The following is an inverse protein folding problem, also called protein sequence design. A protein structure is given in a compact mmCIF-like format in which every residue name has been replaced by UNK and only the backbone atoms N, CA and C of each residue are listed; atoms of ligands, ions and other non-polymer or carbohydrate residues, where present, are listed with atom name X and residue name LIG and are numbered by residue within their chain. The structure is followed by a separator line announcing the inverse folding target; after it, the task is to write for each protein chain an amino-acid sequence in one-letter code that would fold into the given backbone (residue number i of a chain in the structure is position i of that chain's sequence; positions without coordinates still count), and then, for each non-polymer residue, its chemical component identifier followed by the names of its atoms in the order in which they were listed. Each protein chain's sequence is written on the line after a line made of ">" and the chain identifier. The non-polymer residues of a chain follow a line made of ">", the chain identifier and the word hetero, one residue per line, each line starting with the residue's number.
data_IF_880921734002
#
_entry.id   IF_880921734002
#
_cell.length_a   1.000
_cell.length_b   1.000
_cell.length_c   1.000
_cell.angle_alpha   90.00
_cell.angle_beta   90.00
_cell.angle_gamma   90.00
#
_symmetry.space_group_name_H-M   'P 1'
#
loop_
_entity.id
_entity.type
_entity.pdbx_description
1 polymer ?
#
# COMPACT_ATOMS: atom_id res chain seq x y z
N UNK A 1 13.91 49.94 -40.07
CA UNK A 1 13.07 48.49 -39.94
C UNK A 1 14.65 47.94 -38.59
N UNK A 2 13.73 47.17 -37.61
CA UNK A 2 13.96 46.97 -36.19
C UNK A 2 13.91 45.46 -36.18
N UNK A 3 14.86 44.26 -36.86
CA UNK A 3 14.55 42.94 -36.94
C UNK A 3 14.75 42.46 -35.41
N UNK A 4 13.31 42.01 -34.69
CA UNK A 4 13.38 41.66 -33.20
C UNK A 4 13.51 39.99 -33.37
N UNK A 5 14.90 39.69 -33.08
CA UNK A 5 15.12 38.20 -32.88
C UNK A 5 14.71 37.77 -31.48
N UNK A 6 13.24 36.57 -31.76
CA UNK A 6 13.32 35.79 -30.73
C UNK A 6 13.96 34.82 -30.26
N UNK A 7 14.61 34.94 -29.11
CA UNK A 7 15.76 33.51 -28.97
C UNK A 7 14.39 32.57 -28.40
N UNK A 8 14.52 31.76 -28.82
CA UNK A 8 13.61 30.41 -28.51
C UNK A 8 14.62 29.88 -27.57
N UNK A 9 14.67 29.60 -26.40
CA UNK A 9 14.87 28.99 -25.40
C UNK A 9 14.52 27.86 -24.55
N UNK A 10 14.68 27.03 -25.84
CA UNK A 10 14.43 25.64 -25.57
C UNK A 10 15.34 24.98 -24.23
N UNK A 11 14.44 24.91 -23.13
CA UNK A 11 14.28 24.10 -21.79
C UNK A 11 15.33 23.00 -22.03
N UNK A 12 16.27 22.70 -22.45
CA UNK A 12 16.75 20.82 -21.90
C UNK A 12 16.39 20.23 -20.81
N UNK A 13 15.36 20.16 -20.30
CA UNK A 13 15.41 19.45 -19.28
C UNK A 13 16.44 18.33 -19.16
N UNK A 14 16.80 18.36 -18.12
CA UNK A 14 17.73 16.89 -17.61
C UNK A 14 17.06 15.99 -17.73
N UNK A 15 17.64 14.65 -18.06
CA UNK A 15 16.66 13.88 -18.18
C UNK A 15 17.26 13.05 -16.69
N UNK A 16 16.46 12.74 -15.70
CA UNK A 16 16.98 12.77 -14.64
C UNK A 16 17.12 11.12 -14.70
N UNK A 17 18.51 10.45 -14.52
CA UNK A 17 19.14 9.24 -14.47
C UNK A 17 17.94 8.25 -13.62
N UNK A 18 17.68 7.03 -14.77
CA UNK A 18 17.05 5.99 -14.09
C UNK A 18 17.37 5.72 -12.87
N UNK A 19 16.40 5.31 -11.77
CA UNK A 19 16.74 5.23 -10.24
C UNK A 19 17.87 3.74 -10.77
N UNK A 20 18.69 3.64 -9.63
CA UNK A 20 19.28 1.98 -9.43
C UNK A 20 18.27 1.02 -8.87
N UNK A 21 17.92 -0.25 -9.39
CA UNK A 21 16.69 -1.16 -9.65
C UNK A 21 17.90 -2.32 -9.06
N UNK A 22 17.31 -2.42 -7.84
CA UNK A 22 18.05 -3.89 -7.72
C UNK A 22 16.65 -5.16 -7.29
N UNK A 23 17.42 -6.42 -7.93
CA UNK A 23 16.12 -7.44 -7.58
C UNK A 23 16.31 -8.13 -6.54
N UNK A 24 15.61 -7.75 -5.26
CA UNK A 24 15.51 -8.47 -4.06
C UNK A 24 14.85 -9.97 -4.00
N UNK A 25 14.05 -10.37 -4.56
CA UNK A 25 12.78 -11.83 -4.95
C UNK A 25 12.50 -12.06 -6.34
N UNK A 26 13.07 -13.11 -6.82
CA UNK A 26 12.11 -13.41 -7.97
C UNK A 26 13.14 -13.61 -9.14
N UNK A 27 12.69 -12.80 -10.51
CA UNK A 27 13.83 -12.98 -11.79
C UNK A 27 13.28 -11.73 -12.32
N UNK A 28 14.46 -11.63 -12.95
CA UNK A 28 14.59 -10.74 -14.11
C UNK A 28 14.12 -10.84 -15.09
N UNK A 29 13.20 -10.23 -15.84
CA UNK A 29 13.14 -10.46 -17.50
C UNK A 29 13.80 -9.97 -18.22
N UNK A 30 13.82 -10.98 -19.90
CA UNK A 30 14.40 -10.64 -20.53
C UNK A 30 14.99 -9.14 -21.36
N UNK A 31 15.71 -8.51 -21.16
CA UNK A 31 16.34 -7.30 -21.70
C UNK A 31 16.15 -6.20 -20.14
N UNK A 32 16.37 -6.21 -19.08
CA UNK A 32 16.50 -5.62 -18.35
C UNK A 32 17.47 -5.19 -17.17
N UNK A 33 18.78 -6.03 -18.22
CA UNK A 33 20.06 -5.83 -17.73
C UNK A 33 20.07 -6.55 -16.35
N UNK A 34 19.43 -7.28 -16.15
CA UNK A 34 20.28 -8.44 -14.82
C UNK A 34 20.23 -9.62 -15.18
N UNK A 35 21.28 -10.53 -14.29
CA UNK A 35 21.30 -11.86 -14.68
C UNK A 35 19.41 -12.54 -14.78
N UNK A 36 19.57 -13.63 -15.74
CA UNK A 36 17.94 -14.24 -15.72
C UNK A 36 18.57 -15.36 -14.80
N UNK A 37 18.06 -14.97 -13.37
CA UNK A 37 17.80 -16.56 -12.64
C UNK A 37 17.07 -17.40 -13.17
N UNK A 38 17.70 -18.81 -13.05
CA UNK A 38 16.87 -20.42 -13.08
C UNK A 38 16.40 -20.75 -11.65
N UNK A 39 16.85 -20.33 -10.82
CA UNK A 39 15.93 -20.26 -9.85
C UNK A 39 14.34 -20.28 -9.56
N UNK A 40 13.53 -21.58 -9.38
CA UNK A 40 12.04 -21.94 -9.36
C UNK A 40 11.31 -20.53 -8.32
N UNK A 41 11.03 -19.42 -8.88
CA UNK A 41 10.03 -18.54 -8.12
C UNK A 41 9.04 -19.10 -7.32
N UNK A 42 9.17 -19.34 -6.16
CA UNK A 42 8.13 -19.80 -4.91
C UNK A 42 6.57 -18.77 -5.40
N UNK A 43 7.11 -17.37 -5.22
CA UNK A 43 6.01 -16.64 -5.12
C UNK A 43 5.06 -16.58 -5.95
N UNK A 44 3.12 -16.37 -5.48
CA UNK A 44 2.38 -16.33 -6.25
C UNK A 44 1.37 -15.21 -6.37
N UNK A 45 1.61 -14.48 -6.70
CA UNK A 45 0.77 -13.32 -6.89
C UNK A 45 1.16 -12.09 -5.31
N UNK A 46 2.74 -12.00 -5.52
CA UNK A 46 2.91 -11.41 -3.83
C UNK A 46 2.54 -9.78 -4.47
N UNK A 47 1.68 -9.63 -3.05
CA UNK A 47 0.24 -8.37 -2.73
C UNK A 47 1.25 -7.51 -1.95
N UNK A 48 2.03 -7.82 -0.51
CA UNK A 48 2.33 -6.57 0.22
C UNK A 48 3.80 -7.19 0.51
N UNK A 49 4.55 -6.49 1.13
CA UNK A 49 6.07 -6.48 1.94
C UNK A 49 6.16 -5.23 2.86
N UNK A 50 6.74 -5.92 4.01
CA UNK A 50 6.72 -4.92 5.06
C UNK A 50 8.14 -5.61 5.71
N UNK A 51 8.87 -4.82 7.08
CA UNK A 51 10.04 -5.32 7.72
C UNK A 51 9.54 -5.72 9.40
N UNK A 52 10.76 -6.27 10.03
CA UNK A 52 10.45 -6.24 11.55
C UNK A 52 12.05 -5.39 11.31
N UNK A 53 12.76 -4.83 12.93
CA UNK A 53 13.81 -3.79 12.93
C UNK A 53 14.77 -4.72 13.08
N UNK A 54 15.05 -6.34 12.32
CA UNK A 54 16.35 -7.30 11.99
C UNK A 54 16.29 -6.84 10.49
N UNK A 55 15.58 -6.28 9.82
CA UNK A 55 15.36 -6.34 8.23
C UNK A 55 15.21 -7.75 7.77
N UNK A 56 13.85 -8.46 8.00
CA UNK A 56 13.11 -9.40 7.74
C UNK A 56 12.33 -9.04 7.01
N UNK A 57 12.63 -9.28 6.09
CA UNK A 57 11.00 -8.88 4.57
C UNK A 57 9.64 -10.10 5.09
N UNK A 58 8.47 -9.78 5.28
CA UNK A 58 7.75 -10.46 5.13
C UNK A 58 6.98 -10.51 4.03
N UNK A 59 6.33 -11.49 3.22
CA UNK A 59 5.93 -11.26 2.11
C UNK A 59 4.76 -12.00 2.22
N UNK A 60 3.33 -11.43 1.74
CA UNK A 60 2.12 -11.78 1.71
C UNK A 60 1.37 -12.32 0.06
N UNK A 61 1.05 -13.44 -0.35
CA UNK A 61 0.67 -13.66 -1.26
C UNK A 61 -1.16 -13.93 -1.26
N UNK A 62 -1.32 -13.12 -2.25
CA UNK A 62 -2.95 -13.14 -2.98
C UNK A 62 -3.86 -14.47 -2.88
N UNK A 63 -2.89 -15.30 -3.99
CA UNK A 63 -3.43 -16.10 -5.02
C UNK A 63 -2.68 -18.08 -4.02
N UNK A 64 -1.56 -17.12 -3.48
CA UNK A 64 -0.76 -18.74 -2.56
C UNK A 64 -1.08 -18.86 -1.15
N UNK A 65 -2.30 -18.16 -0.52
CA UNK A 65 -2.67 -18.16 0.63
C UNK A 65 -1.59 -18.36 1.81
N UNK A 66 -0.48 -17.57 1.24
CA UNK A 66 1.10 -17.92 1.86
C UNK A 66 1.61 -16.90 2.49
N UNK A 67 2.38 -16.81 3.69
CA UNK A 67 3.16 -15.82 4.72
C UNK A 67 4.34 -16.37 4.07
N UNK A 68 5.91 -15.19 3.85
CA UNK A 68 6.76 -15.56 3.86
C UNK A 68 8.12 -15.24 4.49
N UNK A 69 8.52 -15.36 5.05
CA UNK A 69 9.79 -14.34 5.60
C UNK A 69 10.93 -14.49 4.71
N UNK A 70 11.88 -13.63 4.16
CA UNK A 70 13.07 -13.25 3.87
C UNK A 70 14.49 -13.13 4.72
N UNK A 71 14.42 -13.20 5.27
CA UNK A 71 15.94 -13.12 5.94
C UNK A 71 16.88 -12.01 4.91
N UNK A 72 18.00 -11.07 5.64
CA UNK A 72 18.87 -10.35 5.46
C UNK A 72 19.55 -11.56 4.51
N UNK A 73 20.11 -12.64 5.47
CA UNK A 73 20.98 -13.79 4.30
C UNK A 73 20.09 -14.22 3.26
N UNK A 74 19.19 -14.01 2.61
CA UNK A 74 18.35 -14.73 1.81
C UNK A 74 18.10 -16.01 1.97
N UNK A 75 17.59 -16.24 3.44
CA UNK A 75 16.89 -17.36 3.35
C UNK A 75 15.35 -17.11 3.75
N UNK A 76 14.86 -18.01 2.52
CA UNK A 76 13.51 -17.93 2.51
C UNK A 76 12.59 -18.80 2.95
N UNK A 77 11.55 -18.81 3.66
CA UNK A 77 10.92 -19.66 4.20
C UNK A 77 9.09 -19.24 4.98
N UNK A 78 8.54 -20.05 4.83
CA UNK A 78 6.99 -20.42 4.83
C UNK A 78 6.81 -20.13 6.07
N UNK A 79 6.56 -19.00 6.64
CA UNK A 79 6.04 -18.89 8.44
C UNK A 79 4.69 -19.42 8.61
N UNK A 80 3.72 -18.73 7.63
CA UNK A 80 2.02 -19.11 7.75
C UNK A 80 1.20 -19.43 6.74
N UNK A 81 0.49 -20.33 7.01
CA UNK A 81 -0.65 -20.75 5.82
C UNK A 81 -0.18 -21.79 5.07
N UNK A 82 -1.34 -22.52 4.89
CA UNK A 82 -1.34 -23.79 4.02
C UNK A 82 -1.72 -23.86 2.66
N UNK A 83 -1.53 -22.96 2.22
CA UNK A 83 -2.00 -22.69 0.68
C UNK A 83 -3.60 -22.40 0.41
N UNK A 84 -4.24 -23.03 1.30
CA UNK A 84 -6.08 -23.03 0.84
C UNK A 84 -6.47 -21.74 1.85
N UNK A 85 -7.58 -21.54 0.37
CA UNK A 85 -8.21 -20.34 1.15
C UNK A 85 -9.60 -20.80 1.92
N UNK A 86 -9.35 -19.98 3.18
CA UNK A 86 -10.55 -20.43 4.07
C UNK A 86 -10.54 -19.71 5.39
N UNK A 87 -11.12 -19.36 6.34
CA UNK A 87 -10.84 -18.84 7.79
C UNK A 87 -11.11 -19.65 8.64
N UNK A 88 -9.56 -20.61 8.96
CA UNK A 88 -9.12 -21.15 9.86
C UNK A 88 -7.86 -20.79 10.76
N UNK A 89 -7.96 -21.67 11.65
CA UNK A 89 -6.39 -21.57 12.65
C UNK A 89 -6.44 -20.73 13.89
N UNK A 90 -6.98 -19.51 13.90
CA UNK A 90 -7.33 -18.71 15.23
C UNK A 90 -7.05 -19.93 16.35
N UNK A 91 -5.99 -19.20 17.53
CA UNK A 91 -5.37 -19.97 18.45
C UNK A 91 -4.11 -20.85 18.36
N UNK A 92 -4.15 -21.28 17.20
CA UNK A 92 -2.86 -22.65 16.72
C UNK A 92 -2.47 -21.95 15.75
N UNK A 93 -1.27 -23.09 15.64
CA UNK A 93 0.14 -22.77 14.67
C UNK A 93 -0.29 -21.94 13.74
N UNK A 94 0.30 -20.79 12.92
CA UNK A 94 0.28 -20.22 11.88
C UNK A 94 0.64 -21.18 10.79
N UNK A 95 1.55 -21.50 10.44
CA UNK A 95 1.43 -22.68 9.62
C UNK A 95 0.45 -23.95 9.04
N UNK A 96 -0.39 -23.97 10.26
CA UNK A 96 -1.80 -24.46 9.94
C UNK A 96 -3.06 -23.98 9.67
N UNK A 97 -2.91 -22.37 9.55
CA UNK A 97 -3.75 -21.30 9.62
C UNK A 97 -3.90 -21.17 8.33
N UNK A 98 -5.21 -21.06 7.82
CA UNK A 98 -5.77 -20.44 6.53
C UNK A 98 -5.99 -18.97 6.14
N UNK A 99 -5.95 -18.51 5.32
CA UNK A 99 -6.26 -17.12 4.89
C UNK A 99 -6.73 -16.83 3.25
N UNK A 100 -7.33 -15.80 3.10
CA UNK A 100 -7.96 -15.56 2.00
C UNK A 100 -7.99 -14.34 1.63
N UNK A 101 -7.01 -14.22 0.39
CA UNK A 101 -7.05 -12.71 -0.25
C UNK A 101 -6.65 -11.60 0.53
N UNK A 102 -4.81 -12.41 1.17
CA UNK A 102 -4.45 -11.29 1.75
C UNK A 102 -3.79 -10.34 0.52
N UNK A 103 -4.32 -9.19 1.19
CA UNK A 103 -3.57 -7.80 -0.04
C UNK A 103 -2.88 -7.12 0.89
N UNK A 104 -2.42 -7.09 1.71
CA UNK A 104 -1.21 -6.32 2.69
C UNK A 104 -0.73 -6.70 3.94
N UNK A 105 0.32 -6.54 4.31
CA UNK A 105 1.08 -6.58 5.58
C UNK A 105 1.39 -5.68 6.38
N UNK A 106 1.30 -5.56 7.68
CA UNK A 106 2.08 -4.63 8.46
C UNK A 106 3.01 -5.18 9.78
N UNK A 107 4.25 -4.67 9.69
CA UNK A 107 4.92 -5.31 10.54
C UNK A 107 5.23 -4.64 11.96
N UNK A 108 5.44 -4.93 13.30
CA UNK A 108 5.83 -4.62 14.12
C UNK A 108 7.93 -4.51 14.15
N UNK A 109 8.26 -3.79 15.01
CA UNK A 109 9.54 -3.75 15.17
C UNK A 109 10.07 -5.20 15.61
N UNK A 110 9.59 -5.54 16.43
CA UNK A 110 9.24 -6.85 16.98
C UNK A 110 9.15 -8.19 16.36
N UNK A 111 8.30 -8.03 15.56
CA UNK A 111 8.00 -9.22 14.61
C UNK A 111 6.45 -9.83 14.71
N UNK A 112 5.84 -9.15 15.59
CA UNK A 112 4.49 -9.43 15.03
C UNK A 112 4.00 -8.78 13.71
N UNK A 113 2.83 -9.92 12.65
CA UNK A 113 2.98 -10.07 11.82
C UNK A 113 1.26 -9.58 11.61
N UNK A 114 0.74 -8.49 10.94
CA UNK A 114 -0.70 -8.18 10.89
C UNK A 114 -0.62 -8.70 9.52
N UNK A 115 -1.86 -9.01 8.96
CA UNK A 115 -2.63 -9.35 7.85
C UNK A 115 -4.03 -8.74 7.28
N UNK A 116 -4.14 -7.68 6.19
CA UNK A 116 -5.28 -7.89 5.68
C UNK A 116 -5.86 -9.32 5.12
N UNK A 117 -6.82 -10.02 5.90
CA UNK A 117 -7.19 -11.38 5.16
C UNK A 117 -8.66 -11.00 4.98
N UNK A 118 -8.29 -9.99 3.37
CA UNK A 118 -9.39 -9.39 2.92
C UNK A 118 -11.16 -9.69 2.71
N UNK A 119 -10.86 -11.25 2.19
CA UNK A 119 -12.30 -11.91 2.12
C UNK A 119 -12.81 -12.82 3.06
N UNK A 120 -11.75 -12.33 4.24
CA UNK A 120 -12.54 -13.22 5.58
C UNK A 120 -12.84 -11.92 6.42
N UNK A 121 -12.79 -10.68 5.70
CA UNK A 121 -13.46 -9.38 6.35
C UNK A 121 -12.92 -9.08 7.81
N UNK A 122 -11.46 -9.64 7.81
CA UNK A 122 -10.78 -9.12 9.18
C UNK A 122 -9.13 -9.04 9.09
N UNK A 123 -8.58 -8.63 9.93
CA UNK A 123 -7.03 -8.72 10.15
C UNK A 123 -6.89 -9.35 11.23
N UNK A 124 -5.92 -10.69 10.77
CA UNK A 124 -5.29 -11.16 11.22
C UNK A 124 -3.90 -10.80 11.68
N UNK A 125 -3.44 -11.44 12.70
CA UNK A 125 -1.92 -11.61 13.35
C UNK A 125 -1.66 -12.68 13.91
N UNK A 126 0.13 -12.66 13.23
CA UNK A 126 0.99 -13.62 13.53
C UNK A 126 1.87 -13.43 14.23
N UNK A 127 2.11 -14.30 15.71
CA UNK A 127 2.87 -13.18 17.37
C UNK A 127 4.91 -13.94 17.27
N UNK A 128 5.01 -13.65 17.59
CA UNK A 128 6.64 -13.83 17.57
C UNK A 128 6.58 -15.41 17.64
N UNK A 129 5.68 -15.99 18.78
CA UNK A 129 5.67 -17.75 18.53
C UNK A 129 5.10 -18.70 17.63
N UNK A 130 4.94 -17.81 16.02
CA UNK A 130 3.81 -18.42 15.04
C UNK A 130 2.75 -18.78 15.17
N UNK A 131 2.21 -18.26 16.77
CA UNK A 131 0.55 -18.27 16.40
C UNK A 131 -0.46 -17.15 15.24
N UNK A 132 -1.40 -18.00 15.20
CA UNK A 132 -2.73 -16.77 14.38
C UNK A 132 -3.64 -16.45 15.38
N UNK A 133 -4.14 -15.78 15.11
CA UNK A 133 -4.98 -15.08 15.84
C UNK A 133 -5.89 -14.14 14.68
N UNK A 134 -6.82 -13.68 14.86
CA UNK A 134 -7.80 -12.19 14.65
C UNK A 134 -7.78 -11.67 15.81
N UNK A 135 -7.38 -10.18 15.01
CA UNK A 135 -7.13 -9.14 16.26
C UNK A 135 -8.52 -8.26 15.64
N UNK A 136 -8.88 -7.77 14.64
CA UNK A 136 -9.18 -6.70 14.33
C UNK A 136 -10.64 -7.39 13.12
N UNK A 137 -12.19 -7.46 13.53
CA UNK A 137 -13.42 -7.83 12.96
C UNK A 137 -13.27 -9.12 13.07
N UNK A 138 -14.83 -9.29 12.74
CA UNK A 138 -15.75 -10.98 13.50
C UNK A 138 -15.57 -11.13 12.52
N UNK A 139 -14.75 -11.69 11.33
CA UNK A 139 -14.90 -12.80 10.00
C UNK A 139 -15.79 -12.75 9.12
N UNK A 140 -17.21 -12.01 9.67
CA UNK A 140 -18.57 -11.74 8.64
C UNK A 140 -18.49 -10.47 8.02
N UNK A 141 -18.75 -10.59 6.41
CA UNK A 141 -18.87 -9.22 6.01
C UNK A 141 -20.01 -7.97 6.26
N UNK A 142 -20.03 -7.18 6.95
CA UNK A 142 -20.72 -6.10 7.81
C UNK A 142 -19.96 -4.76 7.34
N UNK A 143 -21.21 -3.69 7.70
CA UNK A 143 -20.84 -2.50 8.54
C UNK A 143 -20.91 -2.29 10.08
N UNK A 144 -20.14 -1.79 10.81
CA UNK A 144 -20.19 -1.51 12.07
C UNK A 144 -19.25 -1.77 12.83
N UNK A 145 -19.68 -1.38 14.25
CA UNK A 145 -18.49 -1.42 15.70
C UNK A 145 -17.59 -0.50 16.10
N UNK A 146 -17.87 0.91 15.48
CA UNK A 146 -17.77 1.98 15.86
C UNK A 146 -17.51 2.52 17.53
N UNK A 147 -16.54 3.09 18.21
CA UNK A 147 -16.61 3.18 19.56
C UNK A 147 -16.40 1.49 20.35
N UNK A 148 -16.47 0.69 19.41
CA UNK A 148 -16.43 -0.94 20.26
C UNK A 148 -15.41 -1.24 20.24
N UNK A 149 -15.30 -2.72 20.31
CA UNK A 149 -13.95 -3.54 20.71
C UNK A 149 -13.92 -4.07 19.27
N UNK A 150 -12.35 -4.30 18.63
CA UNK A 150 -11.91 -4.68 17.61
C UNK A 150 -12.79 -5.35 16.97
N UNK A 151 -12.69 -6.62 17.70
CA UNK A 151 -12.91 -7.88 17.24
C UNK A 151 -14.85 -8.03 17.24
N UNK A 152 -15.34 -6.99 17.67
CA UNK A 152 -16.66 -6.67 17.11
C UNK A 152 -17.22 -5.79 16.12
N UNK A 153 -16.08 -5.26 15.41
CA UNK A 153 -16.07 -4.63 14.18
C UNK A 153 -16.41 -5.51 13.24
N UNK A 154 -17.43 -4.91 11.95
CA UNK A 154 -17.61 -5.46 10.53
C UNK A 154 -16.83 -5.02 9.69
N UNK A 155 -16.16 -5.51 8.57
CA UNK A 155 -15.55 -4.94 7.04
C UNK A 155 -16.35 -5.40 6.26
N UNK A 156 -16.00 -5.06 5.13
CA UNK A 156 -16.16 -5.75 3.53
C UNK A 156 -15.23 -5.47 2.90
N UNK A 157 -14.36 -6.19 2.82
CA UNK A 157 -12.78 -6.15 2.57
C UNK A 157 -11.64 -5.02 2.84
N UNK A 158 -11.19 -5.66 4.04
CA UNK A 158 -10.02 -4.92 4.46
C UNK A 158 -8.78 -4.67 3.61
N UNK A 159 -8.68 -4.09 2.25
CA UNK A 159 -7.97 -4.50 1.36
C UNK A 159 -6.34 -3.50 1.74
N UNK A 160 -5.84 -2.55 2.64
CA UNK A 160 -4.91 -1.89 3.04
C UNK A 160 -5.27 -1.98 4.31
N UNK A 161 -3.98 -2.35 5.34
CA UNK A 161 -3.10 -1.78 6.61
C UNK A 161 -2.36 -1.08 6.40
N UNK A 162 -2.01 -0.04 7.55
CA UNK A 162 -1.09 0.36 7.67
C UNK A 162 -0.79 0.67 8.82
N UNK A 163 0.07 0.37 10.09
CA UNK A 163 0.49 1.45 11.37
C UNK A 163 1.25 2.11 11.34
N UNK A 164 0.46 3.24 12.37
CA UNK A 164 1.46 4.36 12.90
C UNK A 164 2.73 4.35 13.25
N UNK A 165 3.50 5.19 13.50
CA UNK A 165 4.82 5.05 14.00
C UNK A 165 5.22 4.05 14.98
N UNK A 166 4.23 4.42 16.02
CA UNK A 166 4.35 3.55 17.13
C UNK A 166 4.03 2.54 17.67
N UNK A 167 3.27 1.61 16.11
CA UNK A 167 2.54 0.67 16.32
C UNK A 167 1.90 -0.11 17.07
N UNK A 168 1.08 1.12 17.79
CA UNK A 168 -0.28 0.86 18.31
C UNK A 168 -1.88 1.32 17.72
N UNK A 169 -1.58 1.99 16.73
CA UNK A 169 -2.72 1.89 15.88
C UNK A 169 -2.94 1.41 14.16
N UNK A 170 -3.68 0.65 13.88
CA UNK A 170 -4.05 0.11 12.46
C UNK A 170 -4.84 0.53 11.75
N UNK A 171 -4.32 1.48 10.59
CA UNK A 171 -5.33 2.33 9.70
C UNK A 171 -5.91 0.93 8.98
N UNK A 172 -7.00 1.38 8.18
CA UNK A 172 -8.00 -0.08 7.80
C UNK A 172 -8.50 0.62 6.48
N UNK A 173 -8.40 0.10 4.98
CA UNK A 173 -9.21 0.54 3.89
C UNK A 173 -10.65 -0.32 4.06
N UNK A 174 -11.75 0.00 4.27
CA UNK A 174 -12.71 -0.61 4.42
C UNK A 174 -13.93 -0.67 3.05
N UNK A 175 -13.27 -0.54 1.48
CA UNK A 175 -13.24 -0.01 0.28
C UNK A 175 -14.58 -0.16 -0.36
N UNK A 176 -15.50 -1.58 0.25
CA UNK A 176 -17.30 -1.85 -0.10
C UNK A 176 -18.29 -0.43 1.02
N UNK A 177 -17.00 -0.57 2.11
CA UNK A 177 -18.23 0.40 3.02
C UNK A 177 -17.90 1.99 2.84
N UNK A 178 -16.82 2.20 1.93
CA UNK A 178 -16.26 3.68 1.50
C UNK A 178 -15.71 4.45 2.47
N UNK A 179 -15.25 3.61 3.36
CA UNK A 179 -14.15 4.38 5.21
C UNK A 179 -13.33 3.82 5.29
N UNK A 180 -12.25 4.88 6.02
CA UNK A 180 -11.23 4.33 6.30
C UNK A 180 -11.77 4.43 7.70
N UNK A 181 -10.91 3.18 8.43
CA UNK A 181 -11.14 2.81 9.73
C UNK A 181 -9.90 2.68 10.58
N UNK A 182 -10.31 2.96 11.72
CA UNK A 182 -8.57 2.99 12.50
C UNK A 182 -9.30 1.94 13.87
N UNK A 183 -8.52 1.58 13.93
CA UNK A 183 -8.43 0.40 15.27
C UNK A 183 -7.18 0.92 15.76
N UNK A 184 -7.61 1.33 16.98
CA UNK A 184 -6.41 1.93 17.91
C UNK A 184 -6.28 0.26 19.12
N UNK A 185 -5.22 -0.18 18.87
CA UNK A 185 -4.68 -1.25 19.65
C UNK A 185 -4.72 -0.93 21.04
N UNK A 186 -4.21 -0.08 21.48
CA UNK A 186 -4.23 0.51 23.15
C UNK A 186 -5.53 0.43 23.89
N UNK A 187 -6.50 1.64 23.32
CA UNK A 187 -8.29 1.45 23.82
C UNK A 187 -9.21 0.22 23.96
N UNK A 188 -8.05 -0.91 22.73
CA UNK A 188 -8.85 -1.95 21.59
C UNK A 188 -10.20 -1.54 21.08
N UNK A 189 -10.30 -0.41 20.65
CA UNK A 189 -11.92 0.10 19.78
C UNK A 189 -11.49 0.48 18.53
N UNK A 190 -12.49 0.34 17.70
CA UNK A 190 -12.50 0.80 16.29
C UNK A 190 -13.19 2.18 16.09
N UNK A 191 -13.02 3.28 15.51
CA UNK A 191 -13.78 3.86 15.00
C UNK A 191 -13.40 4.00 13.41
N UNK A 192 -14.90 5.20 12.57
CA UNK A 192 -14.25 5.95 11.40
C UNK A 192 -13.42 6.79 11.14
N UNK A 193 -12.45 7.01 10.51
CA UNK A 193 -11.84 8.52 10.38
C UNK A 193 -12.37 9.08 8.90
N UNK A 194 -12.72 8.71 8.21
CA UNK A 194 -12.92 8.98 6.74
C UNK A 194 -14.05 8.00 6.33
N UNK A 195 -15.11 8.91 5.57
CA UNK A 195 -16.01 8.09 4.71
C UNK A 195 -17.44 8.13 5.52
N UNK A 196 -18.54 8.50 4.45
CA UNK A 196 -19.65 8.35 5.55
C UNK A 196 -20.33 7.15 4.67
N UNK A 197 -20.07 5.95 3.89
CA UNK A 197 -20.51 5.40 3.31
C UNK A 197 -20.90 5.36 1.44
N UNK A 198 -21.40 6.44 1.59
CA UNK A 198 -21.64 7.16 0.44
C UNK A 198 -20.59 7.12 -1.11
N UNK A 199 -20.91 6.53 -1.99
CA UNK A 199 -20.01 7.29 -3.27
C UNK A 199 -20.38 8.61 -3.67
N UNK A 200 -19.13 8.96 -3.79
CA UNK A 200 -18.77 10.53 -4.25
C UNK A 200 -17.34 11.00 -4.09
N UNK A 201 -17.47 12.30 -4.61
CA UNK A 201 -15.66 12.82 -4.50
C UNK A 201 -15.90 14.05 -3.35
N UNK A 202 -14.94 14.08 -2.27
CA UNK A 202 -15.04 14.37 -1.07
C UNK A 202 -15.07 16.26 -1.40
N UNK A 203 -15.85 17.14 -1.27
CA UNK A 203 -15.54 18.69 -1.36
C UNK A 203 -14.50 19.02 0.03
N UNK A 204 -12.97 19.56 -0.99
CA UNK A 204 -12.20 19.71 -0.14
C UNK A 204 -12.32 20.73 1.09
N UNK A 205 -12.06 20.73 2.26
CA UNK A 205 -12.56 21.43 3.43
C UNK A 205 -13.67 20.41 3.95
N UNK A 206 -14.55 19.45 3.12
CA UNK A 206 -15.00 18.53 4.36
C UNK A 206 -14.63 18.29 5.67
N UNK A 207 -15.58 18.02 6.30
CA UNK A 207 -15.49 16.57 7.60
C UNK A 207 -15.00 15.18 6.57
N UNK A 208 -14.23 15.15 7.14
CA UNK A 208 -13.68 13.35 6.29
C UNK A 208 -14.68 12.83 6.99
N UNK A 209 -15.57 12.09 8.23
CA UNK A 209 -16.22 11.42 8.77
C UNK A 209 -17.74 11.59 7.71
N UNK A 210 -17.89 12.67 7.43
CA UNK A 210 -19.20 12.52 6.39
C UNK A 210 -19.14 13.74 5.34
N UNK A 211 -18.07 13.04 4.76
CA UNK A 211 -17.94 13.33 3.14
C UNK A 211 -17.61 11.98 2.33
N UNK A 212 -18.32 11.52 1.07
CA UNK A 212 -18.43 10.55 0.81
C UNK A 212 -16.81 10.04 0.21
N UNK A 213 -16.67 9.00 -0.07
CA UNK A 213 -15.53 8.08 -0.99
C UNK A 213 -15.77 7.73 -1.97
N UNK A 214 -15.30 7.37 -3.32
CA UNK A 214 -15.21 7.18 -4.54
C UNK A 214 -15.20 5.24 -4.32
N UNK A 215 -13.52 4.95 -4.23
CA UNK A 215 -13.37 3.69 -3.57
C UNK A 215 -11.79 3.50 -3.04
N UNK A 216 -12.10 3.92 -1.80
CA UNK A 216 -10.49 3.64 -0.82
C UNK A 216 -9.69 3.06 -0.93
N UNK A 217 -8.90 2.61 -1.62
CA UNK A 217 -7.94 1.35 -2.05
C UNK A 217 -6.90 1.08 -0.22
N UNK A 218 -5.75 2.50 -0.26
CA UNK A 218 -4.97 2.49 0.49
C UNK A 218 -4.90 3.33 1.49
N UNK A 219 -4.20 3.36 2.36
CA UNK A 219 -4.08 4.38 3.53
C UNK A 219 -3.15 4.09 3.84
N UNK A 220 -2.11 5.67 4.28
CA UNK A 220 -0.89 6.02 5.18
C UNK A 220 -1.22 6.92 5.70
N UNK A 221 -0.68 7.09 6.79
CA UNK A 221 -0.34 8.09 8.03
C UNK A 221 0.92 8.97 7.87
N UNK A 222 1.57 9.77 7.65
CA UNK A 222 3.06 11.04 7.94
C UNK A 222 3.04 11.04 9.09
N UNK A 223 4.27 11.46 9.20
CA UNK A 223 4.67 12.21 10.66
C UNK A 223 4.24 13.21 11.00
N UNK A 224 3.73 13.67 10.59
CA UNK A 224 2.55 14.90 10.86
C UNK A 224 0.87 14.85 11.31
N UNK A 225 0.63 13.42 11.45
CA UNK A 225 -0.41 13.19 11.91
C UNK A 225 -1.57 13.42 10.75
N UNK A 226 -1.17 13.61 9.46
CA UNK A 226 -1.72 13.56 8.21
C UNK A 226 -2.27 11.97 7.61
N UNK A 227 -3.72 11.90 7.29
CA UNK A 227 -3.70 10.38 6.80
C UNK A 227 -4.32 10.58 5.37
N UNK A 228 -3.37 9.79 4.54
CA UNK A 228 -3.61 9.96 3.16
C UNK A 228 -4.37 8.63 2.47
N UNK A 229 -5.89 9.19 1.76
CA UNK A 229 -6.30 7.54 1.06
C UNK A 229 -5.92 8.05 -0.06
N UNK A 230 -5.60 6.62 -0.52
CA UNK A 230 -5.69 6.52 -2.12
C UNK A 230 -7.39 5.95 -2.37
N UNK A 231 -7.53 6.51 -3.68
CA UNK A 231 -8.67 5.98 -4.07
C UNK A 231 -8.83 5.59 -6.14
N UNK A 232 -8.70 3.93 -5.65
CA UNK A 232 -8.18 4.06 -7.03
C UNK A 232 -9.27 4.12 -8.24
N UNK A 233 -11.26 3.80 -7.78
CA UNK A 233 -11.77 4.30 -8.73
C UNK A 233 -11.88 6.26 -8.60
N UNK A 234 -11.78 6.46 -7.73
CA UNK A 234 -11.34 8.05 -8.41
C UNK A 234 -10.21 8.47 -8.38
N UNK A 235 -9.34 7.89 -9.09
CA UNK A 235 -7.81 7.84 -9.32
C UNK A 235 -6.94 9.57 -9.22
N UNK A 236 -7.58 9.21 -7.46
CA UNK A 236 -6.84 10.42 -6.77
C UNK A 236 -5.97 9.72 -5.39
N UNK A 237 -5.52 10.63 -4.97
CA UNK A 237 -4.70 11.11 -3.42
C UNK A 237 -5.24 12.30 -2.40
N UNK A 238 -6.03 11.75 -1.76
CA UNK A 238 -7.02 12.78 -0.39
C UNK A 238 -5.97 12.42 0.43
N UNK A 239 -6.20 13.66 1.47
CA UNK A 239 -5.39 13.69 2.52
C UNK A 239 -6.44 13.94 3.52
N UNK A 240 -6.73 13.67 4.80
CA UNK A 240 -7.00 14.00 5.89
C UNK A 240 -6.19 14.16 7.08
N UNK A 241 -6.32 15.96 7.04
CA UNK A 241 -5.63 16.42 8.28
C UNK A 241 -5.98 15.91 9.57
N UNK A 242 -5.15 16.44 10.60
CA UNK A 242 -5.22 16.68 12.08
C UNK A 242 -6.68 17.11 12.55
N UNK A 243 -6.98 18.19 11.96
CA UNK A 243 -8.48 18.91 12.60
C UNK A 243 -9.35 17.68 11.60
N UNK A 244 -9.55 16.77 10.92
CA UNK A 244 -10.22 16.05 10.91
C UNK A 244 -10.95 16.55 9.23
N UNK A 245 -10.40 17.06 8.61
CA UNK A 245 -10.73 18.08 7.41
C UNK A 245 -10.21 16.88 6.27
N UNK A 246 -10.80 16.72 4.86
CA UNK A 246 -10.24 16.03 3.84
C UNK A 246 -10.41 17.29 2.84
N UNK A 247 -8.92 16.54 2.31
CA UNK A 247 -8.75 17.59 0.72
C UNK A 247 -8.15 17.12 -0.16
N UNK A 248 -8.69 16.99 -1.55
CA UNK A 248 -7.46 16.17 -2.91
C UNK A 248 -6.62 17.04 -3.26
N UNK A 249 -5.25 16.14 -2.80
CA UNK A 249 -3.97 16.28 -3.05
C UNK A 249 -3.35 16.52 -4.43
N UNK A 250 -3.95 15.09 -5.18
CA UNK A 250 -3.59 14.63 -6.60
C UNK A 250 -4.55 14.03 -7.18
N UNK A 251 -4.64 13.88 -8.71
CA UNK A 251 -5.45 13.19 -9.17
C UNK A 251 -6.45 14.18 -9.60
N UNK A 252 -6.81 14.24 -11.17
CA UNK A 252 -7.78 14.63 -11.53
C UNK A 252 -9.58 14.30 -11.79
N UNK A 253 -9.20 12.89 -10.63
CA UNK A 253 -10.55 11.95 -10.97
C UNK A 253 -11.07 11.30 -12.46
N UNK A 254 -10.06 11.51 -13.22
CA UNK A 254 -10.09 10.64 -14.45
C UNK A 254 -8.51 10.08 -14.84
N UNK A 255 -9.20 8.60 -15.45
CA UNK A 255 -7.49 7.68 -15.75
C UNK A 255 -6.70 8.67 -16.51
N UNK A 256 -5.56 8.60 -16.40
CA UNK A 256 -4.08 8.51 -17.21
C UNK A 256 -3.11 8.43 -16.30
N UNK A 257 -1.64 9.16 -17.00
CA UNK A 257 -0.56 9.14 -16.46
C UNK A 257 0.01 10.11 -16.27
N UNK A 258 -0.47 11.69 -16.87
CA UNK A 258 0.60 12.56 -16.47
C UNK A 258 0.87 12.94 -15.39
N UNK A 259 2.17 13.25 -15.04
CA UNK A 259 2.88 14.06 -13.99
C UNK A 259 2.94 15.26 -13.54
N UNK A 260 2.99 16.19 -13.07
CA UNK A 260 3.43 17.59 -12.81
C UNK A 260 2.49 18.14 -11.85
N UNK A 261 1.71 18.99 -11.54
CA UNK A 261 1.09 19.86 -10.33
C UNK A 261 -0.31 18.55 -9.83
N UNK A 262 -0.25 18.50 -8.72
CA UNK A 262 -1.01 17.30 -7.91
C UNK A 262 -2.11 16.97 -8.60
N UNK A 263 -3.08 18.36 -8.54
CA UNK A 263 -4.69 18.28 -8.98
C UNK A 263 -4.53 18.65 -10.60
N UNK A 264 -3.71 18.58 -11.64
CA UNK A 264 -3.75 18.34 -12.48
C UNK A 264 -3.17 17.31 -13.28
N UNK A 265 -2.14 16.67 -12.24
CA UNK A 265 -1.67 15.15 -12.88
C UNK A 265 -2.67 13.95 -12.64
N UNK A 266 -2.45 13.20 -13.45
CA UNK A 266 -3.48 11.74 -13.18
C UNK A 266 -3.04 10.32 -13.08
N UNK A 267 -3.89 9.92 -12.00
CA UNK A 267 -3.76 8.37 -12.09
C UNK A 267 -4.19 7.34 -12.40
N UNK A 268 -3.74 5.93 -12.64
CA UNK A 268 -4.35 4.81 -13.52
C UNK A 268 -5.11 3.69 -12.76
N UNK A 269 -6.00 3.75 -11.93
CA UNK A 269 -6.79 2.99 -11.02
C UNK A 269 -5.72 2.25 -10.12
N UNK A 270 -5.03 3.35 -8.93
CA UNK A 270 -4.03 3.10 -8.26
C UNK A 270 -3.97 2.30 -6.88
N UNK A 271 -3.27 1.17 -6.60
CA UNK A 271 -3.52 -0.15 -5.72
C UNK A 271 -3.44 0.07 -4.00
N UNK A 272 -2.03 1.04 -4.43
CA UNK A 272 -0.98 0.98 -2.78
C UNK A 272 -0.35 2.92 -2.27
N UNK A 273 -0.02 2.57 -0.94
CA UNK A 273 0.73 3.59 -1.03
C UNK A 273 1.77 3.44 0.13
N UNK A 274 3.10 3.63 0.82
CA UNK A 274 3.53 4.02 1.25
C UNK A 274 4.11 5.56 1.28
N UNK A 275 4.55 6.03 2.77
CA UNK A 275 5.04 7.42 3.19
C UNK A 275 6.86 7.27 3.31
N UNK A 276 7.19 8.09 2.53
CA UNK A 276 8.84 8.29 3.11
C UNK A 276 9.09 8.90 4.50
N UNK A 277 10.33 8.98 5.03
CA UNK A 277 10.74 9.57 6.24
C UNK A 277 10.61 11.14 5.91
N UNK A 278 10.63 11.76 4.58
CA UNK A 278 10.39 12.99 3.90
C UNK A 278 8.82 13.23 4.15
N UNK A 279 7.72 12.50 4.26
CA UNK A 279 6.34 12.52 4.20
C UNK A 279 6.61 12.73 2.77
N UNK A 280 6.78 12.00 1.62
CA UNK A 280 6.77 11.74 0.35
C UNK A 280 5.51 10.60 -0.09
N UNK A 281 4.85 10.54 -0.89
CA UNK A 281 4.23 9.53 -0.92
C UNK A 281 4.01 8.65 -2.06
N UNK A 282 4.94 7.04 -2.34
CA UNK A 282 4.76 6.89 -3.09
C UNK A 282 3.34 5.41 -3.40
N UNK A 283 3.17 6.06 -4.57
CA UNK A 283 1.99 5.14 -5.35
C UNK A 283 2.08 4.15 -6.03
N UNK A 284 1.55 2.95 -5.72
CA UNK A 284 1.46 2.32 -6.95
C UNK A 284 0.57 1.71 -7.76
N UNK A 285 0.77 2.60 -9.05
CA UNK A 285 -0.42 3.10 -9.97
C UNK A 285 -0.51 2.39 -11.29
N UNK A 286 -1.46 1.27 -10.52
CA UNK A 286 -1.15 -0.18 -11.41
C UNK A 286 -1.46 -0.42 -12.86
N UNK A 287 -2.68 0.19 -12.92
CA UNK A 287 -2.79 0.20 -14.20
C UNK A 287 -2.31 1.12 -15.78
N UNK A 288 -1.28 1.84 -14.96
CA UNK A 288 -0.47 2.68 -15.82
C UNK A 288 1.22 1.29 -15.71
N UNK A 289 1.41 1.13 -14.81
CA UNK A 289 2.74 -0.16 -14.58
C UNK A 289 3.59 0.60 -14.32
N UNK A 290 3.59 1.98 -13.47
CA UNK A 290 4.03 2.66 -12.82
C UNK A 290 4.29 2.63 -11.06
N UNK A 291 5.26 3.00 -10.58
CA UNK A 291 5.36 4.33 -9.27
C UNK A 291 5.16 5.35 -9.51
N UNK A 292 4.60 6.09 -8.84
CA UNK A 292 4.72 7.52 -8.73
C UNK A 292 4.89 7.52 -7.16
N UNK A 293 5.81 9.51 -7.47
CA UNK A 293 5.65 10.03 -5.91
C UNK A 293 5.12 11.27 -5.72
N UNK A 294 4.40 11.76 -4.79
CA UNK A 294 3.52 12.81 -4.53
C UNK A 294 4.56 13.17 -3.33
N UNK A 295 5.14 14.74 -3.64
CA UNK A 295 5.87 15.87 -2.68
C UNK A 295 4.91 16.29 -2.50
N UNK A 296 4.76 15.91 -1.10
CA UNK A 296 3.53 17.59 -0.27
C UNK A 296 4.31 18.76 -0.12
N UNK A 297 5.80 18.86 -0.31
CA UNK A 297 6.12 20.35 0.16
C UNK A 297 6.41 21.14 -1.56
N UNK A 298 5.92 20.44 -2.37
CA UNK A 298 6.15 21.19 -3.82
C UNK A 298 4.15 21.02 -4.57
N UNK A 299 3.50 19.92 -3.71
CA UNK A 299 2.74 19.73 -4.66
C UNK A 299 2.42 18.87 -6.19
N UNK A 300 3.37 18.06 -6.31
CA UNK A 300 3.81 17.47 -7.52
C UNK A 300 3.57 16.61 -7.27
N UNK A 301 3.44 15.53 -8.65
CA UNK A 301 3.11 13.96 -8.97
C UNK A 301 5.00 13.60 -9.40
N UNK A 302 5.80 12.87 -9.48
CA UNK A 302 6.26 12.32 -10.20
C UNK A 302 6.26 10.88 -11.14
N UNK A 303 6.91 10.25 -11.93
CA UNK A 303 7.15 9.18 -12.02
C UNK A 303 8.62 8.47 -11.65
N UNK A 304 8.56 7.40 -11.05
CA UNK A 304 10.02 7.07 -10.56
C UNK A 304 10.17 6.17 -11.03
N UNK A 305 9.33 5.29 -11.29
CA UNK A 305 10.03 3.34 -12.20
C UNK A 305 9.05 3.34 -12.71
N UNK A 306 9.23 2.48 -13.76
CA UNK A 306 8.24 1.50 -14.89
C UNK A 306 8.27 2.47 -16.70
N UNK A 307 8.70 3.47 -16.72
CA UNK A 307 8.59 3.84 -18.22
C UNK A 307 10.13 3.77 -18.78
N UNK A 308 11.18 3.43 -17.69
CA UNK A 308 12.39 2.75 -18.69
C UNK A 308 13.37 1.96 -18.98
N UNK A 309 13.90 1.61 -18.31
CA UNK A 309 14.65 -0.01 -18.56
C UNK A 309 13.89 -1.02 -17.93
N UNK A 310 13.78 -0.87 -17.11
CA UNK A 310 12.66 -1.62 -15.93
C UNK A 310 11.47 -1.46 -16.23
N UNK A 311 10.26 -2.39 -16.52
CA UNK A 311 9.08 -2.31 -16.95
C UNK A 311 8.47 -3.43 -15.61
N UNK A 312 7.39 -2.45 -15.31
CA UNK A 312 6.37 -3.33 -14.54
C UNK A 312 5.53 -4.32 -15.10
N UNK A 313 4.89 -4.77 -14.17
CA UNK A 313 3.57 -5.60 -15.00
C UNK A 313 2.48 -5.45 -13.52
N UNK A 314 1.54 -5.01 -13.42
CA UNK A 314 0.20 -4.80 -12.21
C UNK A 314 1.42 -4.64 -10.92
N UNK A 315 2.10 -3.73 -10.66
CA UNK A 315 2.81 -3.28 -9.79
C UNK A 315 1.55 -2.85 -8.52
N UNK A 316 1.78 -3.83 -7.18
CA UNK A 316 0.70 -3.93 -6.19
C UNK A 316 1.28 -3.04 -4.87
N UNK A 317 2.36 -3.34 -4.37
CA UNK A 317 2.68 -2.96 -3.15
C UNK A 317 3.73 -2.56 -3.61
N UNK A 318 3.78 -1.27 -2.43
CA UNK A 318 4.96 -0.32 -2.07
C UNK A 318 5.24 -0.29 -0.36
N UNK A 319 6.36 -0.32 -0.22
CA UNK A 319 6.51 0.23 1.23
C UNK A 319 7.97 0.73 1.15
N UNK A 320 7.89 1.78 2.04
CA UNK A 320 9.29 2.15 2.29
C UNK A 320 10.49 1.88 4.15
N UNK A 321 11.41 1.53 3.67
CA UNK A 321 12.19 0.82 4.89
C UNK A 321 13.62 1.38 4.65
N UNK A 322 14.21 2.24 5.74
CA UNK A 322 15.35 2.36 6.13
C UNK A 322 16.00 3.36 4.80
N UNK A 323 15.48 3.99 4.34
CA UNK A 323 15.66 5.06 3.03
C UNK A 323 15.71 4.26 2.04
N UNK A 324 14.94 3.53 1.49
CA UNK A 324 14.85 2.65 0.40
C UNK A 324 13.35 2.41 0.26
N UNK A 325 12.92 2.41 -0.92
CA UNK A 325 11.69 2.23 -1.59
C UNK A 325 11.74 0.56 -2.08
N UNK A 326 10.59 -0.16 -1.73
CA UNK A 326 10.61 -1.68 -2.08
C UNK A 326 9.22 -1.31 -2.57
N UNK A 327 9.15 -1.90 -4.03
CA UNK A 327 8.33 -2.23 -4.86
C UNK A 327 7.67 -4.45 -5.09
N UNK A 328 6.33 -3.95 -5.03
CA UNK A 328 6.01 -5.52 -5.40
C UNK A 328 5.36 -5.81 -7.05
N UNK A 329 6.13 -5.97 -7.96
CA UNK A 329 5.87 -6.10 -8.97
C UNK A 329 4.90 -7.72 -9.13
N UNK A 330 4.18 -7.48 -8.54
CA UNK A 330 3.42 -8.45 -8.65
C UNK A 330 3.22 -9.75 -9.95
N UNK A 331 2.79 -9.10 -11.07
CA UNK A 331 2.52 -9.82 -12.54
C UNK A 331 3.76 -10.49 -12.80
N UNK A 332 4.72 -9.70 -12.67
CA UNK A 332 6.05 -10.76 -12.29
C UNK A 332 6.60 -11.98 -11.37
N UNK A 333 5.64 -11.62 -10.11
CA UNK A 333 5.91 -12.39 -8.97
C UNK A 333 7.21 -11.83 -8.52
N UNK A 334 7.51 -10.74 -8.65
CA UNK A 334 8.87 -10.53 -7.71
C UNK A 334 8.89 -8.67 -7.44
N UNK A 335 9.79 -8.64 -6.38
CA UNK A 335 10.18 -7.81 -5.53
C UNK A 335 11.20 -7.21 -5.66
N UNK A 336 11.20 -5.93 -6.21
CA UNK A 336 12.55 -5.03 -6.67
C UNK A 336 12.89 -3.92 -5.28
N UNK A 337 13.75 -3.31 -5.22
CA UNK A 337 13.77 -2.03 -4.28
C UNK A 337 14.55 -0.67 -4.99
N UNK A 338 14.32 -0.17 -5.12
CA UNK A 338 14.52 1.55 -5.64
C UNK A 338 15.66 1.58 -4.68
N UNK A 339 17.12 2.15 -5.22
CA UNK A 339 17.99 2.92 -4.16
C UNK A 339 18.02 4.17 -5.07
N UNK A 340 18.05 5.65 -4.02
CA UNK A 340 18.55 6.66 -4.94
C UNK A 340 20.03 6.91 -4.75
#
# INVERSE_FOLDING_TARGET
>A
MKQLVCLLMIALGTLASEPKVTLIYGNWNSGEGGPVTTRPNPLKQPFGVDFDAQGNMFIVELAGGRVHKLTPENIFTTIAGDGSKSYKGDGGPAKAATFNGMHNVAVTPAGDVYISDSWNFCVRKIDTRGMASTVVGTGKRGFGGDGGPLRKAAFTFTMCITMNAAHDQIYIADIQNRRIRLADLKSGKVSTIAGNGKRGVPADGAQATEAPLMDPRAVAPDSKGNVYVLERGGHALRVVRPNGKIYTVAGTGKRGKQDGPGKQASLGAPKHICVDDADNVYIADEANDLIRKYDPKTGEISTVLGHGKVKLDYPHGVTWEKGKLYVVDTGHNRILRIED
#
